data_IF_596781858334
#
_entry.id   IF_596781858334
#
_cell.length_a   1.000
_cell.length_b   1.000
_cell.length_c   1.000
_cell.angle_alpha   90.00
_cell.angle_beta   90.00
_cell.angle_gamma   90.00
#
_symmetry.space_group_name_H-M   'P 1'
#
loop_
_entity.id
_entity.type
_entity.pdbx_description
1 polymer ?
#
# COMPACT_ATOMS: atom_id res chain seq x y z
N UNK A 1 -16.55 9.43 -5.36
CA UNK A 1 -16.79 10.44 -4.43
C UNK A 1 -14.87 11.03 -3.98
N UNK A 2 -15.08 11.94 -2.81
CA UNK A 2 -14.37 12.62 -1.95
C UNK A 2 -14.83 13.27 -1.15
N UNK A 3 -13.78 13.11 0.18
CA UNK A 3 -14.39 13.56 1.06
C UNK A 3 -12.85 14.22 1.85
N UNK A 4 -12.85 15.26 1.93
CA UNK A 4 -11.88 16.05 2.32
C UNK A 4 -11.48 17.63 2.26
N UNK A 5 -10.69 18.34 2.09
CA UNK A 5 -10.28 19.33 1.93
C UNK A 5 -10.08 19.65 -0.22
N UNK A 6 -10.17 20.85 -0.10
CA UNK A 6 -9.79 21.10 -1.83
C UNK A 6 -8.60 22.72 -1.37
N UNK A 7 -7.83 22.25 -2.30
CA UNK A 7 -7.34 23.76 -1.87
C UNK A 7 -6.90 23.93 -3.76
N UNK A 8 -7.81 25.35 -4.41
CA UNK A 8 -7.63 25.52 -6.19
C UNK A 8 -8.32 24.62 -6.77
N UNK A 9 -9.03 23.42 -5.87
CA UNK A 9 -10.15 22.28 -6.75
C UNK A 9 -9.14 21.15 -6.61
N UNK A 10 -8.00 21.00 -6.04
CA UNK A 10 -6.99 19.83 -6.22
C UNK A 10 -7.60 18.92 -4.51
N UNK A 11 -7.42 17.89 -4.44
CA UNK A 11 -7.58 17.34 -3.67
C UNK A 11 -6.38 17.67 -2.34
N UNK A 12 -6.65 18.21 -0.71
CA UNK A 12 -5.03 18.44 0.17
C UNK A 12 -5.44 18.43 1.28
N UNK A 13 -4.38 17.44 1.63
CA UNK A 13 -4.90 17.31 3.54
C UNK A 13 -5.12 16.11 3.44
N UNK A 14 -5.71 15.45 5.12
CA UNK A 14 -6.44 14.16 4.96
C UNK A 14 -8.10 14.20 4.54
N UNK A 15 -7.82 13.16 3.62
CA UNK A 15 -9.09 12.92 2.96
C UNK A 15 -9.99 11.44 2.66
N UNK A 16 -10.70 11.27 2.03
CA UNK A 16 -11.24 9.87 2.14
C UNK A 16 -11.98 9.67 0.21
N UNK A 17 -11.26 9.24 -0.88
CA UNK A 17 -11.80 8.69 -1.80
C UNK A 17 -12.64 7.45 -2.69
N UNK A 18 -13.39 7.72 -2.61
CA UNK A 18 -14.15 6.18 -3.43
C UNK A 18 -13.81 6.50 -4.93
N UNK A 19 -13.12 5.48 -5.70
CA UNK A 19 -12.68 6.08 -7.16
C UNK A 19 -13.97 4.95 -7.75
N UNK A 20 -13.76 5.04 -9.36
CA UNK A 20 -14.38 4.20 -10.32
C UNK A 20 -13.92 2.58 -9.95
N UNK A 21 -15.05 1.62 -9.70
CA UNK A 21 -14.44 0.41 -9.93
C UNK A 21 -14.37 -0.06 -8.27
N UNK A 22 -14.60 1.10 -7.77
CA UNK A 22 -14.92 0.33 -5.99
C UNK A 22 -13.40 -0.08 -5.07
N UNK A 23 -12.66 0.66 -5.76
CA UNK A 23 -11.19 1.09 -5.32
C UNK A 23 -11.40 2.47 -3.95
N UNK A 24 -11.19 1.87 -2.66
CA UNK A 24 -11.12 3.19 -1.97
C UNK A 24 -9.70 3.93 -1.27
N UNK A 25 -9.56 4.83 -1.07
CA UNK A 25 -8.13 5.40 -0.01
C UNK A 25 -8.34 6.08 0.93
N UNK A 26 -8.04 6.21 2.06
CA UNK A 26 -7.99 6.83 3.43
C UNK A 26 -6.83 6.78 3.69
N UNK A 27 -6.34 8.75 3.50
CA UNK A 27 -5.08 9.00 3.84
C UNK A 27 -4.65 10.69 3.35
N UNK A 28 -3.65 10.60 3.41
CA UNK A 28 -2.64 12.37 3.01
C UNK A 28 -3.10 12.41 1.30
N UNK A 29 -3.52 13.39 1.11
CA UNK A 29 -3.19 14.06 -0.25
C UNK A 29 -2.89 15.52 -0.33
N UNK A 30 -2.13 15.58 -1.14
CA UNK A 30 -1.15 16.54 -1.82
C UNK A 30 -1.14 17.02 -3.40
N UNK A 31 -1.65 18.36 -3.85
CA UNK A 31 -1.56 18.59 -5.61
C UNK A 31 -2.86 17.63 -6.04
N UNK A 32 -3.68 17.21 -5.28
CA UNK A 32 -4.48 16.06 -6.16
C UNK A 32 -4.12 14.55 -6.18
N UNK A 33 -3.71 14.55 -5.31
CA UNK A 33 -2.84 12.97 -5.49
C UNK A 33 -2.59 12.18 -3.95
N UNK A 34 -2.72 11.13 -4.23
CA UNK A 34 -2.31 10.18 -3.04
C UNK A 34 -1.16 10.56 -2.26
N UNK A 35 -0.45 11.12 -1.21
CA UNK A 35 0.75 11.41 -1.15
C UNK A 35 1.32 11.36 0.73
N UNK A 36 1.97 10.68 1.35
CA UNK A 36 2.42 10.37 2.37
C UNK A 36 1.28 9.41 3.09
N UNK A 37 1.47 9.33 4.52
CA UNK A 37 0.53 7.88 4.75
C UNK A 37 -1.02 7.67 4.57
N UNK A 38 -1.36 6.78 3.93
CA UNK A 38 -2.58 6.20 3.79
C UNK A 38 -2.85 4.84 3.74
N UNK A 39 -4.37 4.49 3.59
CA UNK A 39 -4.62 2.92 3.13
C UNK A 39 -5.89 2.97 1.85
N UNK A 40 -4.65 2.12 0.93
CA UNK A 40 -5.41 2.20 -0.49
C UNK A 40 -6.17 0.56 -0.15
N UNK A 41 -7.84 0.07 -0.75
CA UNK A 41 -8.03 -0.96 -0.37
C UNK A 41 -8.55 -1.05 -2.35
N UNK A 42 -8.25 -2.55 -2.76
CA UNK A 42 -8.80 -2.69 -3.70
C UNK A 42 -9.92 -2.91 -3.76
N UNK A 43 -10.63 -3.01 -4.59
CA UNK A 43 -12.11 -3.22 -4.86
C UNK A 43 -12.59 -4.60 -4.94
N UNK A 44 -11.35 -5.99 -4.68
CA UNK A 44 -11.22 -7.47 -4.78
C UNK A 44 -11.04 -7.22 -3.03
N UNK A 45 -10.68 -6.47 -1.98
CA UNK A 45 -10.32 -6.58 -0.90
C UNK A 45 -8.87 -6.32 -0.62
N UNK A 46 -8.48 -6.65 -1.41
CA UNK A 46 -6.85 -6.34 -0.79
C UNK A 46 -6.67 -4.96 -0.23
N UNK A 47 -5.67 -5.06 0.46
CA UNK A 47 -5.51 -3.47 1.57
C UNK A 47 -4.18 -2.98 1.64
N UNK A 48 -3.68 -1.79 1.46
CA UNK A 48 -2.32 -1.27 1.47
C UNK A 48 -2.58 -0.35 2.41
N UNK A 49 -1.09 -0.22 3.60
CA UNK A 49 -1.02 1.00 4.27
C UNK A 49 0.00 0.82 4.74
N UNK A 50 0.32 2.52 4.02
CA UNK A 50 1.56 3.14 3.87
C UNK A 50 2.09 4.00 2.91
N UNK A 51 3.46 4.77 2.91
CA UNK A 51 3.37 5.79 2.00
C UNK A 51 3.02 5.61 1.22
N UNK A 52 3.14 6.88 0.32
CA UNK A 52 2.51 7.02 -0.84
C UNK A 52 3.41 8.23 -1.38
N UNK A 53 3.83 8.72 -3.33
CA UNK A 53 4.02 9.51 -3.62
C UNK A 53 3.91 9.47 -4.60
N UNK A 54 2.49 10.33 -4.77
CA UNK A 54 2.08 11.19 -6.25
C UNK A 54 1.36 9.74 -6.91
N UNK A 55 0.76 8.83 -5.94
CA UNK A 55 -0.33 8.10 -6.04
C UNK A 55 0.17 6.54 -6.02
N UNK A 56 1.66 6.71 -6.38
CA UNK A 56 2.37 5.51 -5.86
C UNK A 56 3.06 5.23 -4.65
N UNK A 57 2.74 3.54 -4.18
CA UNK A 57 3.04 3.10 -2.62
C UNK A 57 4.53 3.19 -2.80
N UNK A 58 5.36 4.11 -1.73
CA UNK A 58 6.59 3.96 -1.96
C UNK A 58 7.34 3.29 -0.52
N UNK A 59 8.26 3.63 0.26
CA UNK A 59 9.13 3.41 1.57
C UNK A 59 9.04 1.72 2.05
N UNK A 60 7.99 2.17 2.96
CA UNK A 60 7.23 0.97 3.59
C UNK A 60 5.90 1.01 3.86
N UNK A 61 5.69 -0.22 3.70
CA UNK A 61 4.16 -0.33 4.13
C UNK A 61 3.99 -1.85 4.06
N UNK A 62 2.40 -2.29 4.28
CA UNK A 62 2.18 -3.03 5.36
C UNK A 62 0.80 -3.73 3.87
N UNK A 63 0.75 -5.23 3.06
CA UNK A 63 -0.15 -5.39 2.19
C UNK A 63 -0.88 -6.78 3.04
N UNK A 64 -2.13 -6.14 3.01
CA UNK A 64 -3.00 -7.60 3.21
C UNK A 64 -3.81 -8.23 2.19
N UNK A 65 -4.13 -9.37 2.31
CA UNK A 65 -4.63 -9.73 1.52
C UNK A 65 -5.98 -10.83 1.88
N UNK A 66 -7.39 -11.19 1.45
CA UNK A 66 -8.45 -11.98 1.92
C UNK A 66 -7.89 -12.89 2.22
N UNK A 67 -7.38 -13.60 2.07
CA UNK A 67 -6.67 -14.99 2.33
C UNK A 67 -5.90 -14.66 4.09
N UNK A 68 -5.99 -13.61 4.55
CA UNK A 68 -5.31 -13.23 5.54
C UNK A 68 -3.56 -13.24 5.96
N UNK A 69 -3.14 -13.43 4.25
CA UNK A 69 -1.92 -13.08 4.22
C UNK A 69 -1.42 -12.22 4.33
N UNK A 70 0.32 -11.47 4.75
CA UNK A 70 0.78 -10.35 4.80
C UNK A 70 1.70 -10.29 4.84
N UNK A 71 1.97 -8.53 3.61
CA UNK A 71 3.72 -8.59 3.60
C UNK A 71 3.61 -7.55 4.60
N UNK A 72 4.86 -7.26 5.16
CA UNK A 72 5.51 -6.06 5.95
C UNK A 72 6.93 -5.49 5.85
N UNK A 73 7.08 -4.77 4.82
CA UNK A 73 7.99 -4.04 4.67
C UNK A 73 8.96 -3.28 3.85
N UNK A 74 9.99 -3.57 2.85
CA UNK A 74 10.25 -1.87 2.34
C UNK A 74 9.12 -2.31 0.53
N UNK A 75 8.75 -1.01 0.21
CA UNK A 75 8.28 -0.97 -1.63
C UNK A 75 8.44 0.63 -1.81
N UNK A 76 9.08 -0.28 -3.35
CA UNK A 76 9.24 0.70 -4.37
C UNK A 76 8.35 0.68 -5.44
N UNK A 77 7.72 1.23 -6.27
CA UNK A 77 7.19 1.69 -7.15
C UNK A 77 6.00 0.71 -7.18
N UNK A 78 5.08 0.15 -5.73
CA UNK A 78 3.88 -0.41 -6.01
C UNK A 78 4.40 -1.78 -5.36
N UNK A 79 6.30 -2.24 -5.80
CA UNK A 79 6.40 -3.27 -5.68
C UNK A 79 7.04 -3.43 -4.29
N UNK A 80 6.84 -5.05 -3.34
CA UNK A 80 7.74 -5.15 -2.37
C UNK A 80 9.35 -5.22 -2.86
N UNK A 81 10.11 -4.80 -2.65
CA UNK A 81 11.25 -3.97 -2.54
C UNK A 81 12.11 -4.31 -1.07
N UNK A 82 13.18 -4.59 -1.52
CA UNK A 82 14.26 -4.49 -0.45
C UNK A 82 13.80 -5.61 0.86
N UNK A 83 14.34 -5.63 2.32
CA UNK A 83 14.36 -6.06 3.52
C UNK A 83 12.34 -6.02 3.73
N UNK A 84 12.09 -7.27 4.02
CA UNK A 84 10.16 -7.46 4.32
C UNK A 84 10.39 -8.91 4.81
N UNK A 85 8.93 -8.88 5.49
CA UNK A 85 8.55 -10.34 6.12
C UNK A 85 7.09 -10.38 5.08
N UNK A 86 6.96 -11.95 5.00
CA UNK A 86 5.73 -12.01 4.38
C UNK A 86 5.29 -13.70 5.42
N UNK A 87 3.97 -13.55 5.76
CA UNK A 87 3.26 -14.47 6.80
C UNK A 87 2.14 -14.78 5.65
N UNK A 88 2.23 -16.34 5.06
CA UNK A 88 0.65 -16.75 4.57
C UNK A 88 -0.45 -17.19 6.11
N UNK A 89 -1.46 -16.27 5.20
CA UNK A 89 -2.92 -16.60 6.35
C UNK A 89 -3.65 -18.25 5.85
N UNK A 90 -3.22 -18.73 5.31
CA UNK A 90 -3.70 -19.96 5.20
C UNK A 90 -2.33 -20.85 5.28
N UNK A 91 -1.46 -21.09 5.38
CA UNK A 91 -0.39 -21.92 5.89
C UNK A 91 0.38 -21.12 6.96
N UNK A 92 1.56 -22.59 7.98
CA UNK A 92 2.49 -22.10 8.58
C UNK A 92 3.38 -21.70 8.18
N UNK A 93 3.54 -21.17 6.62
CA UNK A 93 4.44 -20.44 5.94
C UNK A 93 4.75 -19.18 6.70
N UNK A 94 6.17 -18.59 6.69
CA UNK A 94 6.81 -17.23 6.92
C UNK A 94 7.65 -17.00 6.03
N UNK A 95 8.15 -15.60 5.57
CA UNK A 95 9.58 -15.67 5.24
C UNK A 95 9.98 -14.27 5.51
N UNK A 96 11.36 -14.12 5.87
CA UNK A 96 11.97 -12.87 6.58
C UNK A 96 13.17 -12.53 5.40
N UNK A 97 13.60 -11.82 4.55
CA UNK A 97 14.58 -11.72 3.81
C UNK A 97 14.15 -10.36 2.68
N UNK A 98 15.09 -10.42 1.67
CA UNK A 98 15.33 -9.48 1.04
C UNK A 98 14.18 -9.64 -0.31
N UNK A 99 13.64 -8.66 -0.80
CA UNK A 99 12.76 -8.62 -1.76
C UNK A 99 13.41 -7.91 -3.12
N UNK A 100 12.73 -8.17 -4.12
CA UNK A 100 13.07 -7.99 -5.55
C UNK A 100 12.11 -7.41 -6.43
N UNK A 101 11.24 -6.30 -6.83
CA UNK A 101 10.44 -6.40 -8.23
C UNK A 101 9.36 -7.64 -7.33
N UNK A 102 9.31 -7.56 -6.10
CA UNK A 102 7.73 -8.26 -5.95
C UNK A 102 8.03 -9.77 -5.70
N UNK A 103 9.47 -10.36 -5.98
CA UNK A 103 9.85 -11.58 -5.88
C UNK A 103 11.03 -11.43 -4.60
N UNK A 104 10.89 -12.93 -3.83
CA UNK A 104 11.92 -13.18 -2.68
C UNK A 104 13.99 -13.15 -3.41
N UNK A 105 14.23 -12.80 -2.82
CA UNK A 105 15.87 -12.05 -3.05
C UNK A 105 16.39 -12.55 -2.20
N UNK A 106 17.68 -13.00 -2.44
CA UNK A 106 18.96 -13.44 -1.60
C UNK A 106 18.88 -14.75 -0.95
N UNK A 107 19.99 -15.49 -0.38
CA UNK A 107 19.82 -16.68 0.06
C UNK A 107 19.43 -16.76 1.94
N UNK A 108 18.68 -17.47 2.33
CA UNK A 108 18.29 -18.08 3.40
C UNK A 108 19.38 -18.20 3.95
N UNK A 109 19.93 -17.42 5.57
CA UNK A 109 21.27 -17.91 6.47
C UNK A 109 20.55 -19.14 6.89
#
# INVERSE_FOLDING_TARGET
SYEGEKVHGLYEGEGFACFEGGNTYKGMFSEGFMHGQGTYTWADGVKYEGMFVKNVQMFNGRYTWNDGSIYEGSIKNGLRHGFGFFRSGTHPVSYIGYWCKGKRHGKVS
#
